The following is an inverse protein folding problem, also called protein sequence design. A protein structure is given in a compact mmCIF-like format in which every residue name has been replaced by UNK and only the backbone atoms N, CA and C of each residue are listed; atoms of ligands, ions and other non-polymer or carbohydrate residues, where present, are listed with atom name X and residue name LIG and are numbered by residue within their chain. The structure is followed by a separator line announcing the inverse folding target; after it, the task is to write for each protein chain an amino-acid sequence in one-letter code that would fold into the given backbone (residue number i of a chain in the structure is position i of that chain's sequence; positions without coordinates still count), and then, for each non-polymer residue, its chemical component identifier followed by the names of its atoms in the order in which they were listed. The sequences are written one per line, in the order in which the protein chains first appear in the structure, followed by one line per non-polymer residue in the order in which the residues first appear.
data_IF_100471322099
#
_entry.id   IF_100471322099
#
_cell.length_a   1.000
_cell.length_b   1.000
_cell.length_c   1.000
_cell.angle_alpha   90.00
_cell.angle_beta   90.00
_cell.angle_gamma   90.00
#
_symmetry.space_group_name_H-M   'P 1'
#
loop_
_entity.id
_entity.type
_entity.pdbx_description
1 polymer ?
#
# COMPACT_ATOMS: atom_id res chain seq x y z
N UNK A 1 -15.71 9.65 17.58
CA UNK A 1 -16.46 10.22 16.63
C UNK A 1 -15.97 9.59 15.74
N UNK A 2 -16.71 8.71 14.66
CA UNK A 2 -16.42 8.15 13.73
C UNK A 2 -16.00 8.69 12.48
N UNK A 3 -15.13 8.54 11.95
CA UNK A 3 -14.09 9.15 10.82
C UNK A 3 -14.65 9.15 9.54
N UNK A 4 -14.99 10.04 8.58
CA UNK A 4 -15.88 10.83 7.34
C UNK A 4 -14.84 10.73 6.45
N UNK A 5 -15.25 9.70 5.26
CA UNK A 5 -15.05 8.81 3.79
C UNK A 5 -15.71 10.07 2.61
N UNK A 6 -14.69 10.54 2.25
CA UNK A 6 -16.03 10.43 0.79
C UNK A 6 -15.34 10.00 -0.66
N UNK A 7 -15.78 9.32 -1.01
CA UNK A 7 -15.88 8.04 -2.13
C UNK A 7 -16.27 9.14 -3.49
N UNK A 8 -14.93 9.34 -4.34
CA UNK A 8 -15.21 10.08 -5.84
C UNK A 8 -15.27 8.85 -6.69
N UNK A 9 -16.14 8.85 -7.40
CA UNK A 9 -15.91 7.91 -8.04
C UNK A 9 -16.95 7.64 -9.67
N UNK A 10 -16.84 7.66 -10.93
CA UNK A 10 -17.95 7.84 -11.61
C UNK A 10 -18.96 6.98 -11.70
N UNK A 11 -18.64 5.86 -11.58
CA UNK A 11 -18.88 4.34 -11.33
C UNK A 11 -20.05 4.01 -9.95
N UNK A 12 -20.99 4.76 -10.74
CA UNK A 12 -22.34 4.16 -9.14
C UNK A 12 -21.96 2.84 -8.58
N UNK A 13 -21.95 2.24 -9.00
CA UNK A 13 -21.74 0.29 -8.64
C UNK A 13 -20.36 0.10 -7.32
N UNK A 14 -19.81 0.88 -8.45
CA UNK A 14 -18.36 1.35 -7.09
C UNK A 14 -18.33 1.71 -5.81
N UNK A 15 -18.88 2.86 -6.15
CA UNK A 15 -19.15 3.95 -4.99
C UNK A 15 -20.21 3.17 -4.20
N UNK A 16 -21.20 2.68 -4.58
CA UNK A 16 -22.35 2.10 -3.73
C UNK A 16 -21.11 0.60 -2.82
N UNK A 17 -20.26 0.14 -3.50
CA UNK A 17 -19.63 -0.95 -2.99
C UNK A 17 -18.77 -0.94 -1.91
N UNK A 18 -18.09 0.17 -2.42
CA UNK A 18 -16.90 0.84 -1.50
C UNK A 18 -17.97 1.59 -0.27
N UNK A 19 -18.92 1.96 -0.58
CA UNK A 19 -19.41 2.70 0.72
C UNK A 19 -19.90 1.53 1.86
N UNK A 20 -20.79 0.84 1.07
CA UNK A 20 -21.04 -0.28 2.17
C UNK A 20 -20.41 -0.60 3.01
N UNK A 21 -18.83 -1.74 2.28
CA UNK A 21 -17.76 -1.77 2.85
C UNK A 21 -16.83 -1.24 4.23
N UNK A 22 -17.17 -0.26 3.44
CA UNK A 22 -16.00 1.21 4.50
C UNK A 22 -17.03 1.36 5.59
N UNK A 23 -18.47 1.18 5.91
CA UNK A 23 -19.76 1.77 6.61
C UNK A 23 -19.45 0.28 8.05
N UNK A 24 -19.43 -0.92 7.05
CA UNK A 24 -20.09 -2.32 7.94
C UNK A 24 -18.19 -1.95 8.41
N UNK A 25 -16.97 -1.46 8.52
CA UNK A 25 -15.80 -1.01 9.22
C UNK A 25 -16.44 0.22 10.23
N UNK A 26 -17.46 0.50 10.17
CA UNK A 26 -17.92 1.79 11.31
C UNK A 26 -17.33 3.44 11.04
N UNK A 27 -16.84 3.49 9.48
CA UNK A 27 -16.44 4.90 8.55
C UNK A 27 -17.97 5.36 8.79
N UNK A 28 -18.10 6.87 8.65
CA UNK A 28 -19.15 7.77 7.66
C UNK A 28 -18.94 7.75 6.08
N UNK A 29 -19.52 7.48 5.52
CA UNK A 29 -19.00 7.98 4.14
C UNK A 29 -20.17 8.42 3.14
N UNK A 30 -19.52 9.36 2.74
CA UNK A 30 -20.55 9.67 1.79
C UNK A 30 -19.59 9.62 -0.13
N UNK A 31 -20.35 9.74 -1.21
CA UNK A 31 -20.54 9.63 -2.26
C UNK A 31 -20.42 11.06 -3.28
N UNK A 32 -19.59 10.93 -3.75
CA UNK A 32 -19.93 11.73 -5.21
C UNK A 32 -19.72 11.50 -6.75
N UNK A 33 -20.35 11.08 -7.25
CA UNK A 33 -19.96 10.93 -8.86
C UNK A 33 -19.04 11.68 -9.94
N UNK A 34 -19.00 12.91 -9.55
CA UNK A 34 -17.81 13.60 -10.43
C UNK A 34 -17.15 14.85 -9.73
N UNK A 35 -16.06 15.68 -10.31
CA UNK A 35 -15.11 16.38 -8.94
C UNK A 35 -16.19 17.84 -9.60
N UNK A 36 -16.99 18.14 -10.38
CA UNK A 36 -18.23 19.24 -10.41
C UNK A 36 -19.07 19.26 -8.90
N UNK A 37 -19.46 17.83 -8.77
CA UNK A 37 -20.19 17.43 -7.39
C UNK A 37 -19.28 17.74 -6.07
N UNK A 38 -18.44 17.19 -5.98
CA UNK A 38 -17.09 17.73 -5.10
C UNK A 38 -16.86 19.30 -5.09
N UNK A 39 -16.81 19.56 -5.83
CA UNK A 39 -16.28 21.41 -5.70
C UNK A 39 -17.87 22.44 -5.56
N UNK A 40 -19.05 21.57 -5.43
CA UNK A 40 -19.63 22.54 -4.88
C UNK A 40 -20.40 22.27 -3.73
N UNK A 41 -19.88 20.83 -2.70
CA UNK A 41 -20.28 20.68 -1.72
C UNK A 41 -18.89 21.53 -0.52
N UNK A 42 -19.26 21.19 0.74
CA UNK A 42 -18.29 21.05 1.59
C UNK A 42 -17.34 19.93 2.15
N UNK A 43 -16.54 20.52 1.94
CA UNK A 43 -15.59 18.98 1.92
C UNK A 43 -14.58 19.34 3.52
N UNK A 44 -14.75 20.38 4.39
CA UNK A 44 -13.62 20.73 4.85
C UNK A 44 -13.70 19.66 5.94
N UNK A 45 -14.86 18.88 5.96
CA UNK A 45 -14.90 18.39 7.14
C UNK A 45 -14.73 16.23 7.49
N UNK A 46 -14.35 16.15 6.28
CA UNK A 46 -13.74 14.96 5.96
C UNK A 46 -12.68 14.23 6.21
N UNK A 47 -12.32 13.69 6.30
CA UNK A 47 -11.00 12.88 7.17
C UNK A 47 -10.00 12.05 6.04
N UNK A 48 -11.15 11.82 5.04
CA UNK A 48 -10.22 10.80 4.10
C UNK A 48 -10.71 11.67 2.20
N UNK A 49 -10.02 11.25 1.32
CA UNK A 49 -11.04 11.25 0.50
C UNK A 49 -10.31 9.83 -0.64
N UNK A 50 -10.87 9.19 -1.01
CA UNK A 50 -10.99 8.24 -2.07
C UNK A 50 -11.25 8.86 -3.72
N UNK A 51 -10.67 8.89 -4.21
CA UNK A 51 -10.74 9.88 -5.49
C UNK A 51 -10.30 8.83 -7.06
N UNK A 52 -11.34 8.83 -7.82
CA UNK A 52 -10.78 8.25 -9.25
C UNK A 52 -10.45 9.25 -9.85
N UNK A 53 -8.91 9.05 -10.79
CA UNK A 53 -8.42 9.63 -11.49
C UNK A 53 -9.08 10.01 -12.67
N UNK A 54 -9.24 8.95 -13.63
CA UNK A 54 -10.45 8.98 -14.44
C UNK A 54 -11.78 9.01 -14.47
N UNK A 55 -11.99 10.94 -14.51
CA UNK A 55 -13.64 11.25 -14.08
C UNK A 55 -13.55 12.33 -15.25
N UNK A 56 -14.91 12.41 -15.60
CA UNK A 56 -15.79 13.53 -16.69
C UNK A 56 -15.05 14.75 -17.02
N UNK A 57 -15.19 15.57 -16.67
CA UNK A 57 -14.39 17.34 -17.83
C UNK A 57 -13.45 17.37 -16.97
N UNK A 58 -13.36 17.66 -15.20
CA UNK A 58 -12.50 17.81 -14.58
C UNK A 58 -11.80 15.89 -13.50
N UNK A 59 -10.64 16.12 -13.89
CA UNK A 59 -10.34 14.26 -13.81
C UNK A 59 -9.84 14.25 -11.93
N UNK A 60 -9.81 13.56 -11.41
CA UNK A 60 -9.24 13.21 -10.08
C UNK A 60 -8.03 14.19 -9.30
N UNK A 61 -7.06 14.54 -10.75
CA UNK A 61 -5.54 14.89 -10.27
C UNK A 61 -6.06 16.25 -10.25
N UNK A 62 -6.82 16.84 -11.05
CA UNK A 62 -7.67 18.33 -10.92
C UNK A 62 -7.63 18.76 -9.84
N UNK A 63 -8.93 17.67 -9.37
CA UNK A 63 -9.95 18.40 -8.43
C UNK A 63 -8.66 18.07 -7.22
N UNK A 64 -7.79 17.24 -7.13
CA UNK A 64 -6.71 16.71 -5.72
C UNK A 64 -6.00 18.22 -5.71
N UNK A 65 -5.99 18.97 -7.03
CA UNK A 65 -4.46 20.16 -7.02
C UNK A 65 -5.50 21.60 -6.63
N UNK A 66 -7.02 21.62 -6.81
CA UNK A 66 -7.81 22.16 -6.47
C UNK A 66 -7.74 22.40 -4.86
N UNK A 67 -8.15 21.24 -4.43
CA UNK A 67 -8.35 20.85 -3.02
C UNK A 67 -6.88 21.22 -2.06
N UNK A 68 -5.84 20.84 -2.27
CA UNK A 68 -4.82 21.12 -2.24
C UNK A 68 -4.00 22.57 -1.97
N UNK A 69 -4.77 23.56 -2.99
CA UNK A 69 -4.30 24.52 -2.88
C UNK A 69 -4.89 25.69 -1.72
N UNK A 70 -6.27 25.03 -1.34
CA UNK A 70 -7.28 25.53 -0.53
C UNK A 70 -6.50 25.24 0.59
N UNK A 71 -6.56 26.28 2.05
CA UNK A 71 -5.95 26.00 3.24
C UNK A 71 -7.19 25.07 4.45
N UNK A 72 -8.22 25.50 3.79
CA UNK A 72 -9.35 24.80 4.36
C UNK A 72 -9.46 23.24 4.40
N UNK A 73 -8.78 22.34 2.90
CA UNK A 73 -8.89 21.35 2.40
C UNK A 73 -7.62 20.58 2.19
N UNK A 74 -6.40 21.75 2.12
CA UNK A 74 -5.28 20.89 1.95
C UNK A 74 -4.44 19.63 2.98
N UNK A 75 -5.18 20.06 4.35
CA UNK A 75 -4.74 18.67 4.80
C UNK A 75 -5.30 17.26 5.12
N UNK A 76 -6.55 17.39 4.42
CA UNK A 76 -7.54 16.08 3.76
C UNK A 76 -6.55 15.20 3.38
N UNK A 77 -6.12 14.43 3.53
CA UNK A 77 -5.42 13.16 2.66
C UNK A 77 -6.26 12.25 2.14
N UNK A 78 -5.56 12.49 0.39
CA UNK A 78 -6.32 11.24 -0.39
C UNK A 78 -5.43 10.59 -0.66
N UNK A 79 -6.09 9.69 -1.38
CA UNK A 79 -6.21 7.96 -1.92
C UNK A 79 -6.86 8.16 -3.18
N UNK A 80 -5.25 8.16 -4.55
CA UNK A 80 -6.28 7.56 -5.75
C UNK A 80 -6.24 6.89 -6.19
N UNK A 81 -7.86 6.25 -6.86
CA UNK A 81 -8.14 4.72 -7.52
C UNK A 81 -7.47 5.15 -8.95
N UNK A 82 -6.79 4.66 -9.58
CA UNK A 82 -6.42 4.42 -11.05
C UNK A 82 -6.49 3.21 -11.34
N UNK A 83 -6.24 3.44 -13.19
CA UNK A 83 -6.32 2.03 -13.88
C UNK A 83 -5.10 1.93 -13.96
N UNK A 84 -4.36 0.42 -14.52
CA UNK A 84 -3.39 0.00 -14.90
C UNK A 84 -2.15 0.41 -15.26
N UNK A 85 -2.79 1.69 -16.50
CA UNK A 85 -1.80 1.99 -17.80
C UNK A 85 -1.44 3.60 -17.04
N UNK A 86 -1.85 4.05 -16.15
CA UNK A 86 -2.17 6.05 -16.20
C UNK A 86 -0.53 5.49 -14.59
N UNK A 87 0.20 5.12 -15.35
CA UNK A 87 2.15 5.09 -14.88
C UNK A 87 2.20 6.67 -14.71
N UNK A 88 2.13 7.48 -15.78
CA UNK A 88 2.53 9.17 -15.99
C UNK A 88 2.03 9.62 -15.14
N UNK A 89 0.93 9.40 -14.82
CA UNK A 89 -0.54 10.13 -14.05
C UNK A 89 -0.22 9.60 -12.14
N UNK A 90 0.22 8.56 -12.26
CA UNK A 90 0.96 8.17 -10.68
C UNK A 90 2.19 9.34 -10.34
N UNK A 91 3.00 9.82 -11.76
CA UNK A 91 4.19 10.55 -10.79
C UNK A 91 3.28 11.86 -10.99
N UNK A 92 2.97 12.17 -11.66
CA UNK A 92 2.37 13.57 -10.95
C UNK A 92 1.44 13.59 -10.07
N UNK A 93 0.77 12.57 -9.75
CA UNK A 93 -0.13 12.40 -8.62
C UNK A 93 0.50 12.61 -7.05
N UNK A 94 1.63 11.81 -7.33
CA UNK A 94 2.74 11.77 -5.96
C UNK A 94 3.49 13.07 -6.05
N UNK A 95 4.03 13.70 -6.60
CA UNK A 95 4.15 15.27 -6.56
C UNK A 95 3.01 16.22 -6.39
N UNK A 96 2.38 16.12 -6.49
CA UNK A 96 1.09 16.85 -5.96
C UNK A 96 0.59 16.27 -3.87
N UNK A 97 1.24 15.42 -3.78
CA UNK A 97 1.41 15.39 -2.26
C UNK A 97 0.52 14.26 -2.14
N UNK A 98 -0.50 13.11 -3.00
CA UNK A 98 -1.11 12.24 -2.43
C UNK A 98 -0.64 11.22 -1.49
N UNK A 99 -1.46 11.19 -0.56
CA UNK A 99 -0.96 9.84 0.54
C UNK A 99 -0.82 8.82 0.29
N UNK A 100 -1.42 8.52 -0.68
CA UNK A 100 -0.99 6.65 -1.08
C UNK A 100 -2.41 6.61 -2.72
N UNK A 101 -1.82 5.46 -3.30
CA UNK A 101 -2.85 4.87 -4.63
C UNK A 101 -2.87 3.47 -4.19
N UNK A 102 -3.92 3.50 -5.46
CA UNK A 102 -4.82 2.00 -5.79
C UNK A 102 -4.83 1.89 -6.93
N UNK A 103 -4.69 0.55 -6.99
CA UNK A 103 -4.39 0.29 -8.80
C UNK A 103 -5.66 -0.77 -9.24
N UNK A 104 -6.78 -0.30 -9.50
CA UNK A 104 -8.05 -1.23 -10.38
C UNK A 104 -7.37 -2.07 -11.23
N UNK A 105 -7.99 -3.38 -11.16
CA UNK A 105 -8.66 -3.82 -10.38
C UNK A 105 -8.22 -4.30 -9.16
N UNK A 106 -8.82 -3.41 -8.16
CA UNK A 106 -8.43 -4.15 -6.62
C UNK A 106 -9.30 -4.89 -5.51
N UNK A 107 -8.71 -5.37 -4.41
CA UNK A 107 -9.89 -6.03 -3.80
C UNK A 107 -10.02 -5.18 -2.42
N UNK A 108 -11.57 -5.13 -1.89
CA UNK A 108 -11.97 -4.42 -1.08
C UNK A 108 -10.92 -4.20 0.29
N UNK A 109 -10.36 -5.39 0.65
CA UNK A 109 -9.45 -5.85 1.57
C UNK A 109 -8.20 -5.02 1.62
N UNK A 110 -7.69 -4.07 0.00
CA UNK A 110 -6.49 -3.62 -0.24
C UNK A 110 -6.74 -2.07 0.28
N UNK A 111 -8.24 -1.47 0.05
CA UNK A 111 -8.71 -0.21 -0.26
C UNK A 111 -8.71 -0.17 1.46
N UNK A 112 -9.44 -1.05 2.20
CA UNK A 112 -9.70 -0.71 3.60
C UNK A 112 -8.55 -0.60 4.56
N UNK A 113 -7.40 -1.68 4.42
CA UNK A 113 -6.19 -1.70 4.67
C UNK A 113 -4.97 -0.81 4.48
N UNK A 114 -5.44 0.09 3.41
CA UNK A 114 -4.83 1.45 2.84
C UNK A 114 -5.70 2.49 3.58
N UNK A 115 -7.30 2.81 3.65
CA UNK A 115 -7.82 3.91 4.41
C UNK A 115 -7.63 3.98 5.97
N UNK A 116 -7.29 2.63 6.94
CA UNK A 116 -6.86 2.81 7.68
C UNK A 116 -5.36 2.95 7.77
N UNK A 117 -4.28 2.97 7.02
CA UNK A 117 -2.86 2.90 7.44
C UNK A 117 -3.21 4.65 6.78
N UNK A 118 -3.67 5.50 5.99
CA UNK A 118 -3.58 6.92 6.07
C UNK A 118 -4.11 7.60 6.99
N UNK A 119 -5.65 6.99 7.83
CA UNK A 119 -6.23 7.64 8.52
C UNK A 119 -5.65 7.96 9.78
N UNK A 120 -4.62 6.78 10.12
CA UNK A 120 -3.81 6.53 11.41
C UNK A 120 -2.49 7.61 11.11
N UNK A 121 -2.40 8.08 10.32
CA UNK A 121 -1.36 8.82 9.79
C UNK A 121 -1.77 10.64 10.02
N UNK A 122 -2.87 10.84 10.11
CA UNK A 122 -3.20 12.12 9.97
C UNK A 122 -3.85 12.36 11.10
N UNK A 123 -4.09 11.37 12.30
CA UNK A 123 -4.77 11.55 13.23
C UNK A 123 -3.95 11.81 14.69
N UNK A 124 -2.36 11.76 14.11
CA UNK A 124 -1.38 12.11 14.98
C UNK A 124 -0.72 10.98 16.19
N UNK A 125 -1.74 9.90 16.30
CA UNK A 125 -2.21 8.99 16.94
C UNK A 125 -0.26 8.24 16.60
N UNK A 126 0.42 7.89 17.71
CA UNK A 126 1.77 7.68 17.77
C UNK A 126 0.69 5.84 17.74
N UNK A 127 1.50 5.11 16.92
CA UNK A 127 1.27 3.52 16.42
C UNK A 127 0.46 2.95 17.73
N UNK A 128 -0.62 2.95 18.17
CA UNK A 128 -1.20 2.14 19.11
C UNK A 128 -1.24 0.98 18.25
N UNK A 129 -0.55 -0.75 19.09
CA UNK A 129 0.05 -2.02 19.45
C UNK A 129 -1.32 -2.73 18.61
N UNK A 130 -2.62 -2.26 17.60
CA UNK A 130 -3.64 -3.11 17.32
C UNK A 130 -3.68 -3.63 16.15
N UNK A 131 -2.46 -3.87 15.04
CA UNK A 131 -2.04 -4.66 14.65
C UNK A 131 -1.29 -5.39 14.85
N UNK A 132 -0.84 -6.17 16.18
CA UNK A 132 0.21 -7.40 16.22
C UNK A 132 0.25 -8.47 15.74
N UNK A 133 -0.80 -8.54 14.76
CA UNK A 133 -1.38 -10.06 13.92
C UNK A 133 -0.82 -9.91 12.68
N UNK A 134 -0.46 -8.80 11.91
CA UNK A 134 0.13 -8.63 10.76
C UNK A 134 1.71 -8.22 10.48
N UNK A 135 2.08 -8.32 11.85
CA UNK A 135 3.59 -7.40 11.94
C UNK A 135 4.57 -8.83 12.13
N UNK A 136 5.24 -9.01 11.49
CA UNK A 136 6.58 -10.23 11.57
C UNK A 136 7.26 -9.27 12.07
N UNK A 137 8.05 -9.80 13.21
CA UNK A 137 9.10 -8.84 13.65
C UNK A 137 9.96 -9.78 14.34
N UNK A 138 11.45 -9.21 14.15
CA UNK A 138 12.59 -10.02 14.46
C UNK A 138 13.69 -9.32 14.92
N UNK A 139 13.81 -8.78 16.35
CA UNK A 139 14.27 -8.20 16.85
C UNK A 139 14.24 -6.84 16.68
N UNK A 140 15.05 -5.91 15.86
CA UNK A 140 14.75 -5.04 15.06
C UNK A 140 14.44 -4.61 13.57
N UNK A 141 14.12 -5.49 13.12
CA UNK A 141 14.13 -5.90 12.08
C UNK A 141 12.15 -6.19 12.20
N UNK A 142 11.24 -5.28 11.91
CA UNK A 142 9.95 -5.53 11.28
C UNK A 142 9.68 -5.56 9.64
N UNK A 143 8.76 -6.34 9.56
CA UNK A 143 8.22 -6.50 7.95
C UNK A 143 6.65 -6.06 8.99
N UNK A 144 6.00 -5.12 7.79
CA UNK A 144 4.43 -4.94 7.87
C UNK A 144 3.70 -5.55 6.81
N UNK A 145 3.28 -6.44 6.12
CA UNK A 145 2.92 -6.53 5.31
C UNK A 145 1.65 -6.35 4.86
N UNK A 146 0.67 -6.12 5.13
CA UNK A 146 -0.58 -4.75 4.84
C UNK A 146 0.29 -3.48 3.95
N UNK A 147 1.53 -2.99 4.69
CA UNK A 147 1.72 -1.50 4.25
C UNK A 147 2.59 -1.72 3.44
N UNK A 148 3.04 -2.88 2.98
CA UNK A 148 4.57 -3.26 2.43
C UNK A 148 5.66 -2.39 2.88
N UNK A 149 5.86 -2.54 4.05
CA UNK A 149 7.14 -1.91 4.97
C UNK A 149 8.05 -2.87 5.78
N UNK A 150 9.23 -2.12 5.42
CA UNK A 150 10.07 -3.18 5.84
C UNK A 150 10.69 -2.14 6.80
N UNK A 151 11.41 -2.12 8.16
CA UNK A 151 12.00 -1.41 9.36
C UNK A 151 13.26 -2.07 9.99
N UNK A 152 14.24 -1.38 9.69
CA UNK A 152 15.86 -1.78 10.11
C UNK A 152 16.22 -1.11 11.16
N UNK A 153 15.68 -1.28 12.56
CA UNK A 153 16.77 -0.53 13.34
C UNK A 153 15.64 0.88 13.93
N UNK A 154 13.93 0.65 13.33
CA UNK A 154 13.68 1.92 13.43
C UNK A 154 13.41 2.58 11.80
N UNK A 155 14.38 2.26 11.20
CA UNK A 155 14.34 2.75 10.08
C UNK A 155 13.75 2.51 8.97
N UNK A 156 12.80 2.98 7.96
CA UNK A 156 12.47 2.72 6.53
C UNK A 156 13.53 2.09 5.75
N UNK A 157 13.23 0.46 5.41
CA UNK A 157 14.03 0.45 4.39
C UNK A 157 12.73 0.00 2.75
N UNK A 158 13.26 0.40 2.08
CA UNK A 158 12.88 0.62 0.91
C UNK A 158 13.07 -1.02 -0.28
N UNK A 159 12.39 -1.77 -0.29
CA UNK A 159 12.35 -2.88 -1.09
C UNK A 159 11.62 -2.55 -2.18
N UNK A 160 11.71 -3.01 -3.27
CA UNK A 160 10.71 -3.00 -4.20
C UNK A 160 10.18 -4.54 -4.38
N UNK A 161 9.32 -5.00 -4.99
CA UNK A 161 7.97 -5.47 -4.57
C UNK A 161 8.39 -6.82 -4.65
N UNK A 162 8.97 -7.62 -5.70
CA UNK A 162 9.72 -9.02 -5.33
C UNK A 162 10.94 -9.39 -4.14
N UNK A 163 11.57 -8.11 -4.02
CA UNK A 163 12.34 -8.55 -2.34
C UNK A 163 12.07 -8.33 -1.43
N UNK A 164 10.96 -7.68 -1.16
CA UNK A 164 9.61 -7.61 -0.57
C UNK A 164 9.10 -8.84 -0.13
N UNK A 165 8.70 -9.71 -1.32
CA UNK A 165 7.69 -10.45 -1.41
C UNK A 165 8.68 -11.87 -0.51
N UNK A 166 10.00 -11.64 -1.54
CA UNK A 166 10.84 -12.50 -1.05
C UNK A 166 10.99 -13.02 0.68
N UNK A 167 11.50 -11.29 1.09
CA UNK A 167 12.00 -11.40 2.39
C UNK A 167 10.59 -11.96 2.73
N UNK A 168 9.32 -11.29 3.12
CA UNK A 168 8.01 -11.49 3.67
C UNK A 168 8.04 -12.95 4.05
N UNK A 169 7.96 -13.90 2.91
CA UNK A 169 8.51 -15.37 2.59
C UNK A 169 9.11 -16.12 3.65
N UNK A 170 10.50 -15.23 3.34
CA UNK A 170 11.32 -16.12 4.24
C UNK A 170 11.64 -15.72 6.12
N UNK A 171 10.77 -14.25 6.43
CA UNK A 171 11.20 -14.48 7.74
C UNK A 171 9.52 -14.62 8.66
N UNK A 172 8.33 -14.75 7.49
CA UNK A 172 7.24 -15.56 7.83
C UNK A 172 7.05 -17.38 8.34
N UNK A 173 8.33 -17.82 7.60
CA UNK A 173 8.99 -18.87 8.14
C UNK A 173 10.00 -18.95 8.82
N UNK A 174 10.39 -18.72 9.67
CA UNK A 174 11.65 -18.60 10.40
C UNK A 174 12.65 -20.49 10.27
N UNK A 175 13.42 -20.63 9.98
CA UNK A 175 14.18 -21.52 10.07
C UNK A 175 13.51 -22.98 8.84
N UNK A 176 12.92 -22.51 7.82
CA UNK A 176 12.14 -22.89 7.00
C UNK A 176 13.18 -22.59 5.95
N UNK A 177 13.72 -23.96 5.29
CA UNK A 177 14.90 -23.54 3.88
C UNK A 177 13.42 -23.70 2.48
N UNK A 178 13.79 -22.83 1.48
CA UNK A 178 12.66 -22.49 -0.25
C UNK A 178 13.85 -22.77 -0.57
N UNK A 179 13.44 -24.31 -1.55
CA UNK A 179 14.19 -23.79 -2.79
C UNK A 179 13.79 -22.64 -3.86
N UNK A 180 14.77 -22.50 -4.51
CA UNK A 180 15.09 -21.46 -5.75
C UNK A 180 13.20 -21.59 -6.58
N UNK A 181 13.55 -22.87 -7.18
CA UNK A 181 12.01 -23.26 -7.48
C UNK A 181 10.83 -22.73 -6.80
N UNK A 182 10.78 -23.04 -5.98
CA UNK A 182 9.51 -22.54 -4.57
C UNK A 182 9.39 -20.97 -4.41
N UNK A 183 10.56 -20.60 -4.25
CA UNK A 183 10.38 -19.17 -4.64
C UNK A 183 10.43 -18.69 -5.48
N UNK A 184 10.39 -18.80 -6.68
CA UNK A 184 10.03 -18.56 -7.96
C UNK A 184 8.35 -18.89 -8.16
N UNK A 185 8.37 -19.76 -8.00
CA UNK A 185 6.52 -20.49 -8.57
C UNK A 185 5.83 -19.54 -7.43
N UNK A 186 6.17 -19.16 -6.73
CA UNK A 186 5.26 -17.78 -5.61
C UNK A 186 5.54 -16.52 -6.19
N UNK A 187 6.17 -16.59 -5.95
CA UNK A 187 6.78 -14.70 -6.34
C UNK A 187 6.64 -14.21 -7.51
N UNK A 188 6.60 -15.33 -8.96
CA UNK A 188 7.20 -14.48 -10.41
C UNK A 188 5.56 -15.79 -10.86
N UNK A 189 4.79 -16.37 -10.70
CA UNK A 189 3.71 -17.14 -10.79
C UNK A 189 3.27 -16.19 -12.44
N UNK A 190 3.51 -15.07 -12.71
CA UNK A 190 2.72 -14.12 -13.57
C UNK A 190 3.87 -13.96 -14.99
N UNK A 191 4.92 -14.22 -14.42
CA UNK A 191 6.47 -14.01 -15.52
C UNK A 191 6.64 -15.12 -16.33
N UNK A 192 6.93 -14.31 -17.54
CA UNK A 192 7.47 -15.59 -18.21
C UNK A 192 8.87 -16.29 -18.21
N UNK A 193 9.27 -17.27 -18.04
CA UNK A 193 10.68 -17.67 -18.02
C UNK A 193 11.34 -17.26 -17.32
N UNK A 194 11.75 -16.97 -16.02
CA UNK A 194 12.54 -15.80 -15.33
C UNK A 194 13.84 -17.49 -14.42
N UNK A 195 14.93 -17.20 -14.44
CA UNK A 195 16.25 -18.25 -14.74
C UNK A 195 16.08 -18.17 -13.22
N UNK A 196 16.89 -18.95 -12.53
CA UNK A 196 16.92 -19.35 -11.33
C UNK A 196 18.04 -18.23 -10.50
N UNK A 197 18.66 -17.75 -11.32
CA UNK A 197 19.74 -16.95 -10.89
C UNK A 197 18.67 -15.76 -10.20
N UNK A 198 18.17 -15.15 -11.05
CA UNK A 198 17.29 -14.09 -10.68
C UNK A 198 16.57 -14.03 -8.41
N UNK A 199 16.97 -15.59 -8.23
CA UNK A 199 16.41 -15.47 -7.10
C UNK A 199 17.57 -15.06 -6.05
N UNK A 200 18.65 -15.50 -6.93
CA UNK A 200 19.92 -15.33 -5.76
C UNK A 200 20.45 -13.81 -5.68
N UNK A 201 20.21 -13.11 -6.88
CA UNK A 201 20.55 -11.77 -7.26
C UNK A 201 19.35 -10.68 -6.40
N UNK A 202 18.23 -11.07 -6.13
CA UNK A 202 17.75 -10.47 -4.78
C UNK A 202 17.56 -10.98 -3.54
N UNK A 203 18.13 -12.43 -3.42
CA UNK A 203 18.55 -12.07 -2.16
C UNK A 203 20.01 -11.58 -1.44
N UNK A 204 20.74 -11.57 -2.58
CA UNK A 204 22.03 -10.86 -2.42
C UNK A 204 21.88 -9.11 -2.11
N UNK A 205 21.37 -8.39 -2.91
CA UNK A 205 20.43 -6.86 -2.64
C UNK A 205 19.70 -6.98 -1.07
N UNK A 206 18.35 -8.24 -0.76
CA UNK A 206 18.04 -7.72 0.02
C UNK A 206 19.04 -8.06 1.32
N UNK A 207 20.32 -9.15 1.12
CA UNK A 207 21.13 -8.49 2.66
C UNK A 207 21.90 -7.87 2.49
N UNK A 208 22.30 -6.62 1.35
CA UNK A 208 22.90 -5.45 1.79
C UNK A 208 21.62 -4.64 2.82
N UNK A 209 20.38 -4.49 1.93
CA UNK A 209 19.54 -3.48 2.18
C UNK A 209 19.02 -3.72 3.89
N UNK A 210 19.44 -5.21 4.19
CA UNK A 210 18.83 -5.52 5.50
C UNK A 210 20.58 -5.16 7.01
N UNK A 211 21.30 -5.10 6.02
CA UNK A 211 22.65 -4.97 7.00
C UNK A 211 22.67 -5.74 7.88
N UNK A 212 23.08 -5.81 9.33
CA UNK A 212 23.38 -7.02 10.00
C UNK A 212 21.90 -7.79 9.79
N UNK A 213 21.14 -7.89 9.87
CA UNK A 213 20.04 -9.16 9.77
C UNK A 213 19.81 -9.41 8.19
N UNK A 214 20.61 -8.86 7.42
CA UNK A 214 21.06 -9.59 6.55
C UNK A 214 21.88 -11.29 6.26
N UNK A 215 22.63 -11.40 7.64
CA UNK A 215 23.39 -12.80 7.89
C UNK A 215 22.52 -13.46 8.39
N UNK A 216 21.21 -12.96 8.83
CA UNK A 216 20.06 -14.35 9.06
C UNK A 216 19.23 -14.78 7.97
N UNK A 217 19.72 -14.38 6.56
CA UNK A 217 19.24 -15.27 5.82
C UNK A 217 20.56 -15.90 4.99
N UNK A 218 19.97 -17.77 5.40
CA UNK A 218 21.22 -18.05 5.06
C UNK A 218 21.01 -19.09 4.13
N UNK A 219 22.12 -19.35 3.62
CA UNK A 219 22.07 -20.42 1.91
C UNK A 219 22.42 -21.50 2.40
N UNK A 220 21.64 -22.08 1.73
CA UNK A 220 22.22 -23.98 2.48
C UNK A 220 22.54 -24.46 0.61
N UNK A 221 23.39 -24.85 0.45
CA UNK A 221 23.90 -25.16 -0.68
C UNK A 221 23.29 -26.76 -1.48
N UNK A 222 23.09 -26.47 -2.79
CA UNK A 222 21.99 -27.41 -2.89
C UNK A 222 20.51 -27.29 -2.59
N UNK A 223 19.98 -26.33 -1.82
CA UNK A 223 18.75 -26.87 -1.07
C UNK A 223 17.98 -25.42 -1.33
N UNK A 224 18.83 -23.62 -1.19
CA UNK A 224 18.02 -22.73 -1.24
C UNK A 224 18.53 -21.63 -0.06
N UNK A 225 17.52 -20.98 -0.01
CA UNK A 225 17.22 -19.93 1.36
C UNK A 225 16.05 -20.09 2.34
N UNK A 226 16.89 -19.72 3.69
CA UNK A 226 15.92 -19.54 4.47
C UNK A 226 16.58 -19.06 5.34
N UNK A 227 15.44 -18.17 6.44
CA UNK A 227 15.42 -17.40 7.70
C UNK A 227 15.74 -18.03 8.60
N UNK A 228 17.01 -17.54 9.11
CA UNK A 228 17.65 -18.35 10.53
C UNK A 228 18.37 -17.39 11.61
N UNK A 229 16.68 -17.19 13.00
CA UNK A 229 17.18 -16.34 13.51
C UNK A 229 17.53 -17.32 14.91
#
# INVERSE_FOLDING_TARGET
MNEKILVVDDEDTLCEALRFNLEAEGYEVDTAGSAEEVLAMDVSGYDLLLLDIMMGEISGIQLAKILKANPATASIPIIFCTAKDAEDDMVDGLELGADDYIVKPYSLRNVLARVKTVLRRTSGEKPKAEHDDDKVTYEGLTIIPSAKLCIVDGQDVKLPKKEFEILLKLVSNVGRVFTREEILKEIWCDDVIVLDRVVDVNIARIRRKLGRYGSLIKSRSGYGYGFMG
#
